data_IF_521653465456
#
_entry.id   IF_521653465456
#
_cell.length_a   1.000
_cell.length_b   1.000
_cell.length_c   1.000
_cell.angle_alpha   90.00
_cell.angle_beta   90.00
_cell.angle_gamma   90.00
#
_symmetry.space_group_name_H-M   'P 1'
#
loop_
_entity.id
_entity.type
_entity.pdbx_description
1 polymer ?
#
# COMPACT_ATOMS: atom_id res chain seq x y z
N UNK A 1 -38.89 -41.65 9.37
CA UNK A 1 -37.22 -41.39 8.64
C UNK A 1 -36.88 -39.72 9.14
N UNK A 2 -36.89 -38.96 10.02
CA UNK A 2 -36.51 -37.55 9.85
C UNK A 2 -35.15 -37.08 9.12
N UNK A 3 -35.61 -37.16 7.99
CA UNK A 3 -34.55 -36.29 6.61
C UNK A 3 -34.13 -34.70 7.78
N UNK A 4 -33.01 -34.80 8.33
CA UNK A 4 -32.03 -33.56 9.25
C UNK A 4 -31.59 -32.65 8.48
N UNK A 5 -31.96 -31.81 7.45
CA UNK A 5 -31.03 -31.01 6.04
C UNK A 5 -29.99 -30.52 7.11
N UNK A 6 -28.59 -31.14 6.83
CA UNK A 6 -27.69 -31.20 7.35
C UNK A 6 -26.97 -29.34 7.59
N UNK A 7 -27.89 -29.11 6.83
CA UNK A 7 -27.79 -27.11 6.54
C UNK A 7 -28.03 -26.16 7.59
N UNK A 8 -28.95 -26.63 8.35
CA UNK A 8 -29.60 -26.12 9.27
C UNK A 8 -29.28 -26.41 10.88
N UNK A 9 -28.21 -27.34 11.20
CA UNK A 9 -26.82 -27.40 12.56
C UNK A 9 -26.41 -26.44 12.25
N UNK A 10 -25.52 -26.02 11.18
CA UNK A 10 -24.18 -25.55 11.12
C UNK A 10 -24.69 -24.02 11.18
N UNK A 11 -26.11 -23.28 11.47
CA UNK A 11 -26.49 -21.90 11.48
C UNK A 11 -26.40 -21.67 13.08
N UNK A 12 -26.54 -22.42 14.20
CA UNK A 12 -26.21 -22.19 15.77
C UNK A 12 -25.46 -22.23 16.58
N UNK A 13 -23.76 -22.41 15.93
CA UNK A 13 -22.71 -22.42 16.18
C UNK A 13 -21.91 -20.99 16.46
N UNK A 14 -22.49 -20.29 15.67
CA UNK A 14 -21.87 -18.74 15.38
C UNK A 14 -22.25 -18.05 16.19
N UNK A 15 -23.09 -17.50 17.08
CA UNK A 15 -23.62 -16.94 18.29
C UNK A 15 -23.42 -16.94 19.42
N UNK A 16 -22.69 -16.24 19.83
CA UNK A 16 -22.30 -16.77 21.35
C UNK A 16 -21.67 -15.65 22.36
N UNK A 17 -20.84 -15.09 21.94
CA UNK A 17 -20.11 -14.32 22.42
C UNK A 17 -19.70 -12.67 21.70
N UNK A 18 -20.87 -11.42 21.86
CA UNK A 18 -20.11 -10.06 21.62
C UNK A 18 -20.38 -9.79 23.95
N UNK A 19 -19.07 -9.68 24.05
CA UNK A 19 -18.49 -7.91 24.03
C UNK A 19 -19.10 -7.64 24.88
N UNK A 20 -18.76 -7.05 26.33
CA UNK A 20 -18.82 -6.42 26.97
C UNK A 20 -18.22 -4.48 26.52
N UNK A 21 -19.56 -4.04 26.94
CA UNK A 21 -19.37 -2.63 26.22
C UNK A 21 -19.04 -2.09 27.39
N UNK A 22 -17.84 -1.28 27.33
CA UNK A 22 -16.92 -0.30 27.94
C UNK A 22 -17.02 0.76 26.42
N UNK A 23 -17.79 1.66 26.93
CA UNK A 23 -17.73 2.60 26.38
C UNK A 23 -16.48 3.31 26.67
N UNK A 24 -15.60 3.11 25.82
CA UNK A 24 -14.27 4.58 26.18
C UNK A 24 -14.95 5.81 26.24
N UNK A 25 -14.84 6.48 26.83
CA UNK A 25 -14.78 8.03 26.68
C UNK A 25 -14.16 8.70 25.86
N UNK A 26 -14.80 9.21 24.87
CA UNK A 26 -14.62 9.86 23.49
C UNK A 26 -13.31 11.16 24.24
N UNK A 27 -12.21 11.20 23.94
CA UNK A 27 -11.21 12.08 24.66
C UNK A 27 -11.70 13.60 24.03
N UNK A 28 -11.72 14.87 24.91
CA UNK A 28 -11.70 15.74 24.53
C UNK A 28 -10.94 16.41 23.17
N UNK A 29 -11.70 16.55 22.40
CA UNK A 29 -10.83 17.87 21.19
C UNK A 29 -10.77 18.61 21.62
N UNK A 30 -9.32 19.06 21.98
CA UNK A 30 -8.29 19.83 23.26
C UNK A 30 -7.20 19.81 23.37
N UNK A 31 -5.80 19.06 23.13
CA UNK A 31 -4.61 18.60 23.80
C UNK A 31 -4.39 20.49 24.29
N UNK A 32 -4.32 20.13 25.48
CA UNK A 32 -3.77 21.94 26.24
C UNK A 32 -2.53 21.81 25.47
N UNK A 33 -2.41 22.75 25.12
CA UNK A 33 -0.94 23.49 24.09
C UNK A 33 -0.17 24.18 25.25
N UNK A 34 0.60 23.54 26.12
CA UNK A 34 1.54 23.61 27.44
C UNK A 34 2.57 22.21 27.86
N UNK A 35 3.53 22.78 27.08
CA UNK A 35 5.21 22.27 27.55
C UNK A 35 5.83 21.22 26.79
N UNK A 36 7.06 21.90 26.14
CA UNK A 36 7.61 21.17 25.29
C UNK A 36 7.80 21.35 24.05
N UNK A 37 7.93 21.86 22.80
CA UNK A 37 8.10 21.05 21.59
C UNK A 37 9.70 20.17 21.76
N UNK A 38 9.31 18.76 22.23
CA UNK A 38 10.57 17.56 21.69
C UNK A 38 10.66 18.39 20.10
N UNK A 39 11.83 17.81 19.92
CA UNK A 39 12.11 18.07 18.26
C UNK A 39 11.33 17.51 17.34
N UNK A 40 10.33 17.98 16.77
CA UNK A 40 9.88 17.02 15.77
C UNK A 40 10.58 16.36 15.03
N UNK A 41 11.52 14.96 15.27
CA UNK A 41 11.77 14.37 13.89
C UNK A 41 11.00 14.28 12.71
N UNK A 42 12.06 15.40 11.75
CA UNK A 42 11.39 15.49 10.78
C UNK A 42 11.37 14.21 9.65
N UNK A 43 10.19 13.82 10.00
CA UNK A 43 9.49 12.43 9.50
C UNK A 43 10.71 12.21 8.09
N UNK A 44 11.67 11.42 7.65
CA UNK A 44 13.04 11.58 6.70
C UNK A 44 12.05 10.82 5.52
N UNK A 45 12.03 11.74 4.56
CA UNK A 45 11.42 11.29 3.23
C UNK A 45 12.22 10.29 2.72
N UNK A 46 12.93 9.25 2.95
CA UNK A 46 12.96 8.09 2.25
C UNK A 46 12.80 7.46 0.75
N UNK A 47 11.92 8.65 0.02
CA UNK A 47 11.65 7.89 -1.43
C UNK A 47 12.85 8.86 -2.42
N UNK A 48 13.82 9.25 -2.14
CA UNK A 48 15.00 9.50 -2.88
C UNK A 48 14.83 8.76 -4.08
N UNK A 49 14.60 8.89 -5.43
CA UNK A 49 14.51 8.00 -6.32
C UNK A 49 15.86 8.19 -7.29
N UNK A 50 16.14 6.51 -7.65
CA UNK A 50 17.46 6.34 -7.98
C UNK A 50 17.72 7.22 -8.62
N UNK A 51 19.44 7.47 -8.50
CA UNK A 51 19.88 8.60 -9.37
C UNK A 51 19.60 8.84 -10.99
N UNK A 52 19.74 10.03 -11.34
CA UNK A 52 19.69 9.72 -12.96
C UNK A 52 20.30 9.04 -13.88
N UNK A 53 21.61 9.09 -13.47
CA UNK A 53 22.03 8.33 -13.98
C UNK A 53 21.88 6.64 -13.81
N UNK A 54 21.70 6.42 -12.84
CA UNK A 54 20.95 4.50 -12.93
C UNK A 54 19.70 4.76 -13.70
N UNK A 55 18.88 5.73 -13.24
CA UNK A 55 17.78 5.63 -14.42
C UNK A 55 17.88 5.64 -15.89
N UNK A 56 19.02 6.30 -16.31
CA UNK A 56 19.35 6.73 -17.74
C UNK A 56 19.96 5.82 -18.47
N UNK A 57 20.41 4.69 -17.95
CA UNK A 57 21.94 3.66 -17.95
C UNK A 57 21.16 3.29 -19.52
N UNK A 58 20.48 2.70 -19.34
CA UNK A 58 19.44 2.00 -20.79
C UNK A 58 19.71 0.77 -20.87
N UNK A 59 20.60 0.39 -19.76
CA UNK A 59 20.68 -1.49 -19.85
C UNK A 59 20.18 -1.96 -17.74
N UNK A 60 19.91 -3.41 -18.37
CA UNK A 60 19.48 -4.14 -17.39
C UNK A 60 18.55 -3.41 -16.60
N UNK A 61 17.71 -2.90 -17.54
CA UNK A 61 15.93 -2.49 -16.55
C UNK A 61 15.06 -3.64 -17.35
N UNK A 62 15.20 -4.98 -16.36
CA UNK A 62 13.99 -5.56 -16.57
C UNK A 62 12.24 -6.08 -15.59
N UNK A 63 11.21 -6.01 -16.13
CA UNK A 63 10.31 -6.02 -15.40
C UNK A 63 10.08 -7.18 -14.58
N UNK A 64 9.71 -7.17 -13.42
CA UNK A 64 9.13 -8.42 -12.78
C UNK A 64 8.21 -8.36 -12.07
N UNK A 65 7.46 -9.24 -11.56
CA UNK A 65 5.80 -8.80 -10.67
C UNK A 65 6.35 -8.98 -9.73
N UNK A 66 6.10 -7.66 -8.69
CA UNK A 66 6.15 -7.95 -7.21
C UNK A 66 4.51 -8.71 -7.04
N UNK A 67 4.39 -9.28 -5.45
CA UNK A 67 3.26 -9.81 -4.81
C UNK A 67 2.60 -8.74 -3.91
N UNK A 68 3.65 -7.48 -3.93
CA UNK A 68 3.13 -6.43 -3.60
C UNK A 68 1.85 -5.04 -4.67
N UNK A 69 1.17 -4.61 -4.48
CA UNK A 69 0.73 -3.25 -5.15
C UNK A 69 1.18 -2.19 -4.97
N UNK A 70 1.86 -1.20 -5.38
CA UNK A 70 1.68 -0.22 -5.23
C UNK A 70 1.24 0.69 -6.87
N UNK A 71 1.70 2.37 -6.05
CA UNK A 71 1.73 3.23 -7.00
C UNK A 71 2.48 3.34 -7.98
N UNK A 72 2.25 3.82 -9.61
CA UNK A 72 3.27 4.07 -10.27
C UNK A 72 4.16 5.28 -9.88
N UNK A 73 5.34 5.28 -10.08
CA UNK A 73 6.30 6.53 -9.74
C UNK A 73 6.67 7.65 -10.94
N UNK A 74 5.94 6.88 -12.17
CA UNK A 74 5.94 7.81 -13.14
C UNK A 74 5.70 9.41 -12.71
N UNK A 75 6.15 10.24 -13.26
CA UNK A 75 5.86 11.70 -13.23
C UNK A 75 4.48 12.55 -12.97
N UNK A 76 3.61 11.26 -14.49
CA UNK A 76 1.69 11.72 -14.71
C UNK A 76 1.51 10.57 -14.61
N UNK A 77 1.42 9.54 -13.73
CA UNK A 77 0.93 8.63 -13.42
C UNK A 77 0.92 8.64 -12.45
N UNK A 78 -0.44 7.84 -11.13
CA UNK A 78 -0.36 7.73 -10.30
C UNK A 78 -1.73 6.04 -10.24
N UNK A 79 -1.52 5.68 -11.19
CA UNK A 79 -1.82 4.11 -11.28
C UNK A 79 -1.57 3.22 -11.03
N UNK A 80 -2.56 2.48 -10.10
CA UNK A 80 -1.58 1.03 -9.67
C UNK A 80 -0.67 0.17 -9.86
N UNK A 81 0.30 -0.44 -10.20
CA UNK A 81 1.08 -1.58 -10.69
C UNK A 81 1.41 -2.63 -9.89
N UNK A 82 1.41 -3.72 -10.63
CA UNK A 82 2.14 -5.16 -10.01
C UNK A 82 3.61 -4.85 -10.09
N UNK A 83 3.91 -4.21 -11.79
CA UNK A 83 5.35 -4.41 -11.88
C UNK A 83 5.98 -3.55 -11.60
N UNK A 84 7.12 -4.00 -11.27
CA UNK A 84 8.67 -3.46 -10.87
C UNK A 84 9.97 -3.52 -11.85
N UNK A 85 10.76 -2.55 -11.93
CA UNK A 85 11.96 -2.64 -12.72
C UNK A 85 12.63 -3.17 -11.01
N UNK A 86 13.84 -4.16 -11.83
CA UNK A 86 14.68 -5.44 -11.18
C UNK A 86 15.66 -4.52 -10.21
N UNK A 87 16.14 -3.57 -11.68
CA UNK A 87 17.31 -2.59 -10.96
C UNK A 87 17.01 -1.38 -10.16
N UNK A 88 15.55 -0.89 -10.49
CA UNK A 88 15.24 0.91 -9.62
C UNK A 88 14.37 0.37 -8.70
N UNK A 89 13.29 -0.91 -8.15
CA UNK A 89 12.77 -1.11 -7.19
C UNK A 89 11.95 -0.22 -7.23
N UNK A 90 11.23 0.77 -8.50
CA UNK A 90 9.92 1.33 -8.73
C UNK A 90 8.97 0.47 -9.30
N UNK A 91 7.84 0.98 -8.92
CA UNK A 91 6.72 0.16 -9.51
C UNK A 91 6.47 1.48 -10.50
N UNK A 92 6.26 0.26 -11.33
CA UNK A 92 5.84 1.41 -13.11
C UNK A 92 4.78 0.75 -14.08
N UNK A 93 4.03 1.26 -14.37
CA UNK A 93 2.85 0.62 -15.42
C UNK A 93 3.36 0.07 -16.80
N UNK A 94 3.03 -1.10 -17.01
CA UNK A 94 3.30 -1.84 -18.23
C UNK A 94 1.79 -2.04 -18.87
N UNK A 95 1.31 -1.15 -19.41
CA UNK A 95 0.10 -2.02 -20.05
C UNK A 95 -0.30 -1.18 -21.69
N UNK A 96 -1.11 -1.92 -22.40
CA UNK A 96 -1.65 -1.60 -23.77
C UNK A 96 -1.70 -0.32 -24.28
N UNK A 97 -2.40 0.59 -23.19
CA UNK A 97 -2.49 1.98 -23.03
C UNK A 97 -1.41 3.00 -22.65
N UNK A 98 -0.60 2.46 -21.87
CA UNK A 98 0.27 3.06 -21.11
C UNK A 98 2.01 2.61 -20.49
N UNK A 99 2.67 2.70 -20.96
CA UNK A 99 3.87 2.22 -20.92
C UNK A 99 4.62 3.13 -20.08
N UNK A 100 4.62 3.58 -19.23
CA UNK A 100 5.26 3.88 -17.98
C UNK A 100 6.69 3.34 -17.84
N UNK A 101 7.01 2.10 -17.74
CA UNK A 101 8.06 1.68 -17.79
C UNK A 101 9.05 1.73 -18.47
N UNK A 102 9.00 2.17 -20.34
CA UNK A 102 9.79 2.60 -21.09
C UNK A 102 10.31 4.45 -20.86
N UNK A 103 8.93 5.24 -20.71
CA UNK A 103 9.20 6.32 -19.98
C UNK A 103 9.63 6.69 -19.40
N UNK A 104 9.98 5.98 -17.61
CA UNK A 104 10.59 6.22 -16.92
C UNK A 104 12.07 6.15 -17.20
N UNK A 105 12.15 5.18 -18.15
CA UNK A 105 14.10 5.15 -18.13
C UNK A 105 14.63 5.15 -19.47
N UNK A 106 13.95 6.06 -20.46
CA UNK A 106 14.53 6.88 -21.57
C UNK A 106 14.25 8.04 -21.57
N UNK A 107 13.87 8.92 -20.33
CA UNK A 107 13.46 10.19 -20.75
C UNK A 107 14.11 11.09 -19.36
#
# INVERSE_FOLDING_TARGET
MMVVNAWLRYRSHAQGRLATQLVSPKAPVGRPRILSPAPRLSRVHHRSAPPREVRLDGHNHLPEWSQSRERCKAKDCSAPSYVKCAKCNKHLCLNKSRNCFARFHTA
#
